data_IF_687549202882
#
_entry.id   IF_687549202882
#
_cell.length_a   1.000
_cell.length_b   1.000
_cell.length_c   1.000
_cell.angle_alpha   90.00
_cell.angle_beta   90.00
_cell.angle_gamma   90.00
#
_symmetry.space_group_name_H-M   'P 1'
#
loop_
_entity.id
_entity.type
_entity.pdbx_description
1 polymer ?
#
# COMPACT_ATOMS: atom_id res chain seq x y z
N UNK A 1 -53.02 -60.99 -54.53
CA UNK A 1 -52.83 -60.72 -53.39
C UNK A 1 -51.89 -59.22 -52.74
N UNK A 2 -52.68 -58.03 -52.90
CA UNK A 2 -52.36 -57.03 -52.30
C UNK A 2 -52.56 -56.39 -51.15
N UNK A 3 -51.66 -56.54 -50.13
CA UNK A 3 -51.70 -56.33 -48.58
C UNK A 3 -51.43 -54.91 -48.55
N UNK A 4 -52.09 -53.91 -48.26
CA UNK A 4 -51.82 -51.78 -47.94
C UNK A 4 -51.45 -52.30 -46.28
N UNK A 5 -50.71 -51.19 -46.13
CA UNK A 5 -49.98 -50.28 -45.24
C UNK A 5 -50.46 -50.80 -43.44
N UNK A 6 -49.67 -50.31 -42.97
CA UNK A 6 -49.81 -49.51 -41.59
C UNK A 6 -48.58 -48.83 -41.55
N UNK A 7 -48.35 -47.48 -42.04
CA UNK A 7 -47.36 -46.78 -41.76
C UNK A 7 -47.87 -45.87 -39.96
N UNK A 8 -46.37 -46.19 -39.40
CA UNK A 8 -46.33 -45.93 -37.93
C UNK A 8 -45.41 -44.34 -37.77
N UNK A 9 -46.42 -43.56 -37.35
CA UNK A 9 -44.84 -42.05 -36.98
C UNK A 9 -44.16 -42.68 -36.09
N UNK A 10 -42.57 -42.04 -36.97
CA UNK A 10 -42.08 -41.81 -35.98
C UNK A 10 -41.43 -40.33 -35.97
N UNK A 11 -41.89 -39.74 -35.00
CA UNK A 11 -41.43 -38.23 -34.56
C UNK A 11 -40.22 -37.72 -34.79
N UNK A 12 -39.68 -37.13 -35.38
CA UNK A 12 -38.25 -36.18 -35.51
C UNK A 12 -38.28 -35.70 -34.55
N UNK A 13 -36.93 -36.47 -34.02
CA UNK A 13 -36.39 -35.76 -32.54
C UNK A 13 -35.61 -35.16 -33.31
N UNK A 14 -35.62 -33.41 -33.05
CA UNK A 14 -34.78 -32.45 -32.92
C UNK A 14 -33.57 -32.46 -31.60
N UNK A 15 -32.85 -32.83 -32.17
CA UNK A 15 -31.38 -32.79 -32.00
C UNK A 15 -31.29 -30.98 -31.15
N UNK A 16 -31.34 -30.95 -30.25
CA UNK A 16 -31.32 -29.34 -29.97
C UNK A 16 -29.89 -29.78 -29.45
N UNK A 17 -29.19 -29.21 -30.33
CA UNK A 17 -27.33 -28.73 -29.79
C UNK A 17 -27.26 -28.27 -28.36
N UNK A 18 -26.83 -28.43 -27.68
CA UNK A 18 -26.17 -28.05 -26.54
C UNK A 18 -24.86 -27.31 -26.59
N UNK A 19 -25.40 -25.82 -26.61
CA UNK A 19 -24.36 -24.72 -26.99
C UNK A 19 -23.46 -24.97 -25.62
N UNK A 20 -22.09 -25.06 -26.06
CA UNK A 20 -21.39 -25.09 -24.93
C UNK A 20 -21.05 -23.79 -23.90
N UNK A 21 -21.25 -23.82 -22.36
CA UNK A 21 -20.95 -23.24 -21.81
C UNK A 21 -20.18 -22.08 -22.08
N UNK A 22 -20.10 -21.21 -22.29
CA UNK A 22 -18.61 -20.09 -21.90
C UNK A 22 -18.30 -20.13 -20.53
N UNK A 23 -16.71 -20.91 -20.86
CA UNK A 23 -16.00 -21.16 -19.77
C UNK A 23 -15.48 -19.94 -19.02
N UNK A 24 -15.34 -18.52 -19.83
CA UNK A 24 -14.82 -17.38 -19.82
C UNK A 24 -13.40 -17.68 -19.45
N UNK A 25 -12.79 -18.30 -19.82
CA UNK A 25 -11.07 -18.75 -19.20
C UNK A 25 -9.97 -17.61 -20.18
N UNK A 26 -10.33 -16.88 -20.68
CA UNK A 26 -9.53 -16.06 -21.90
C UNK A 26 -9.10 -14.68 -20.18
N UNK A 27 -10.60 -14.32 -20.23
CA UNK A 27 -10.68 -12.87 -19.29
C UNK A 27 -10.00 -13.54 -17.79
N UNK A 28 -10.22 -14.87 -17.59
CA UNK A 28 -9.60 -15.43 -16.03
C UNK A 28 -7.84 -15.63 -15.87
N UNK A 29 -7.65 -15.61 -18.03
CA UNK A 29 -5.98 -15.91 -18.12
C UNK A 29 -5.06 -14.77 -18.49
N UNK A 30 -6.01 -13.53 -18.81
CA UNK A 30 -5.65 -12.02 -18.94
C UNK A 30 -5.29 -11.32 -17.23
N UNK A 31 -6.76 -11.77 -16.46
CA UNK A 31 -6.30 -11.10 -15.34
C UNK A 31 -5.31 -11.70 -14.36
N UNK A 32 -4.91 -12.73 -14.57
CA UNK A 32 -3.99 -13.93 -13.53
C UNK A 32 -2.30 -12.77 -14.29
N UNK A 33 -2.65 -12.74 -15.84
CA UNK A 33 -1.23 -12.18 -16.33
C UNK A 33 -0.80 -10.59 -15.68
N UNK A 34 -2.22 -9.96 -15.51
CA UNK A 34 -2.20 -8.57 -14.44
C UNK A 34 -1.45 -8.88 -13.06
N UNK A 35 -2.09 -10.34 -12.47
CA UNK A 35 -1.58 -10.42 -10.71
C UNK A 35 -0.06 -10.84 -10.95
N UNK A 36 0.59 -11.51 -11.92
CA UNK A 36 2.57 -11.83 -12.28
C UNK A 36 3.04 -10.98 -12.05
N UNK A 37 2.47 -9.23 -12.06
CA UNK A 37 3.31 -8.05 -12.16
C UNK A 37 3.76 -7.85 -10.76
N UNK A 38 4.92 -7.92 -10.22
CA UNK A 38 5.42 -7.51 -9.28
C UNK A 38 4.45 -6.01 -8.71
N UNK A 39 4.22 -5.86 -8.04
CA UNK A 39 3.65 -4.43 -7.40
C UNK A 39 5.07 -4.06 -6.20
N UNK A 40 5.95 -3.56 -6.44
CA UNK A 40 7.05 -3.05 -5.74
C UNK A 40 6.30 -2.03 -4.60
N UNK A 41 7.13 -1.63 -3.60
CA UNK A 41 6.99 -0.95 -2.51
C UNK A 41 7.21 0.54 -3.20
N UNK A 42 6.49 1.75 -3.11
CA UNK A 42 6.74 3.14 -3.29
C UNK A 42 8.66 3.62 -2.22
N UNK A 43 9.16 4.02 -2.83
CA UNK A 43 10.67 4.35 -1.85
C UNK A 43 10.02 5.27 -1.31
N UNK A 44 9.11 6.29 -1.44
CA UNK A 44 8.78 7.35 -0.57
C UNK A 44 7.61 7.04 0.17
N UNK A 45 7.31 8.40 0.80
CA UNK A 45 5.65 8.48 1.28
C UNK A 45 4.95 9.20 0.01
N UNK A 46 3.98 9.24 -0.42
CA UNK A 46 3.16 9.42 -1.58
C UNK A 46 2.07 10.76 -1.37
N UNK A 47 2.72 12.06 -1.68
CA UNK A 47 1.72 13.39 -1.39
C UNK A 47 -0.13 12.47 -2.06
N UNK A 48 -0.01 11.78 -2.72
CA UNK A 48 -1.52 11.62 -3.45
C UNK A 48 -2.40 10.35 -1.99
N UNK A 49 -1.53 9.87 -0.44
CA UNK A 49 -1.74 8.95 0.34
C UNK A 49 -1.59 10.41 1.73
N UNK A 50 -1.47 11.51 1.51
CA UNK A 50 -0.73 12.26 2.47
C UNK A 50 -2.61 12.80 3.43
N UNK A 51 -3.36 12.74 2.58
CA UNK A 51 -4.70 13.23 3.40
C UNK A 51 -5.16 12.09 3.74
N UNK A 52 -4.66 10.67 3.81
CA UNK A 52 -5.50 10.03 4.78
C UNK A 52 -5.10 9.89 6.63
N UNK A 53 -6.39 9.77 7.54
CA UNK A 53 -6.38 10.15 8.56
C UNK A 53 -5.73 9.86 9.52
N UNK A 54 -5.08 8.41 9.11
CA UNK A 54 -4.19 7.14 9.68
C UNK A 54 -3.14 7.21 9.25
N UNK A 55 -2.29 8.08 10.62
CA UNK A 55 -1.01 8.36 10.67
C UNK A 55 -0.24 6.86 10.25
N UNK A 56 -0.70 5.95 11.20
CA UNK A 56 -0.44 4.76 11.18
C UNK A 56 -0.19 4.00 10.20
N UNK A 57 -1.06 3.97 9.16
CA UNK A 57 -1.36 3.51 7.80
C UNK A 57 -0.43 4.26 7.16
N UNK A 58 0.43 5.72 6.83
CA UNK A 58 0.77 6.29 6.13
C UNK A 58 2.54 5.53 6.75
N UNK A 59 2.18 5.69 7.49
CA UNK A 59 3.54 4.72 8.18
C UNK A 59 3.98 3.73 7.91
N UNK A 60 2.87 2.67 7.69
CA UNK A 60 3.35 1.74 7.76
C UNK A 60 3.65 1.14 5.80
N UNK A 61 2.97 2.11 5.60
CA UNK A 61 2.90 2.34 4.00
C UNK A 61 4.62 2.66 3.42
N UNK A 62 4.76 3.87 4.20
CA UNK A 62 6.28 4.02 4.04
C UNK A 62 7.58 3.20 5.10
N UNK A 63 7.01 2.51 5.88
CA UNK A 63 8.15 1.52 6.35
C UNK A 63 7.99 0.05 5.56
N UNK A 64 7.00 -0.31 4.54
CA UNK A 64 6.84 -1.37 3.74
C UNK A 64 6.11 -2.78 4.79
N UNK A 65 5.54 -2.24 5.80
CA UNK A 65 4.93 -3.46 6.53
C UNK A 65 3.82 -4.09 6.46
N UNK A 66 3.34 -4.17 5.23
CA UNK A 66 2.19 -4.58 4.48
C UNK A 66 2.46 -4.80 3.27
N UNK A 67 2.39 -6.25 2.75
CA UNK A 67 2.47 -6.64 1.34
C UNK A 67 0.87 -6.35 0.26
N UNK A 68 1.27 -5.38 -0.73
CA UNK A 68 -0.15 -4.91 -1.51
C UNK A 68 -0.32 -6.04 -2.42
N UNK A 69 -1.28 -6.54 -2.45
CA UNK A 69 -1.85 -8.10 -3.23
C UNK A 69 -2.69 -6.90 -3.98
N UNK A 70 -3.07 -7.21 -5.46
CA UNK A 70 -4.07 -6.77 -5.61
C UNK A 70 -4.26 -7.90 -7.16
N UNK A 71 -5.94 -8.16 -7.41
CA UNK A 71 -6.60 -8.52 -8.10
C UNK A 71 -6.41 -8.05 -9.34
N UNK A 72 -6.17 -9.19 -10.92
CA UNK A 72 -5.79 -8.50 -11.81
C UNK A 72 -7.08 -7.57 -12.29
N UNK A 73 -8.07 -7.66 -11.60
CA UNK A 73 -9.09 -6.62 -12.32
C UNK A 73 -8.77 -5.08 -11.69
N UNK A 74 -8.38 -5.20 -10.55
CA UNK A 74 -8.01 -3.80 -9.89
C UNK A 74 -6.92 -3.17 -10.42
N UNK A 75 -5.77 -3.89 -10.64
CA UNK A 75 -4.39 -3.80 -11.28
C UNK A 75 -5.15 -3.35 -13.09
N UNK A 76 -5.94 -3.51 -13.68
CA UNK A 76 -6.36 -3.35 -14.88
C UNK A 76 -6.93 -1.79 -14.81
N UNK A 77 -7.53 -1.67 -13.37
CA UNK A 77 -8.77 -0.45 -12.93
C UNK A 77 -7.69 0.80 -13.13
N UNK A 78 -6.49 0.47 -12.69
CA UNK A 78 -5.05 1.66 -12.58
C UNK A 78 -4.75 1.76 -13.92
N UNK A 79 -4.75 0.72 -14.69
CA UNK A 79 -4.06 1.36 -15.96
C UNK A 79 -5.16 1.91 -16.86
N UNK A 80 -6.78 1.61 -16.62
CA UNK A 80 -7.53 2.81 -16.87
C UNK A 80 -7.92 3.71 -16.61
N UNK A 81 -7.30 4.49 -15.68
CA UNK A 81 -6.77 5.94 -14.72
C UNK A 81 -6.00 6.20 -16.00
N UNK A 82 -4.12 5.97 -15.98
CA UNK A 82 -3.46 6.23 -16.29
C UNK A 82 -3.43 6.50 -17.92
N UNK A 83 -4.89 5.95 -19.14
CA UNK A 83 -5.08 6.03 -19.94
C UNK A 83 -6.18 7.65 -20.22
N UNK A 84 -7.07 7.44 -19.09
CA UNK A 84 -7.86 8.88 -18.75
C UNK A 84 -6.86 9.93 -18.83
N UNK A 85 -6.14 9.83 -17.99
CA UNK A 85 -4.90 11.16 -17.79
C UNK A 85 -4.31 11.38 -19.43
N UNK A 86 -3.90 11.10 -19.94
CA UNK A 86 -3.41 10.87 -21.53
C UNK A 86 -4.66 11.90 -22.49
N UNK A 87 -6.10 11.04 -21.63
CA UNK A 87 -7.03 11.14 -22.41
C UNK A 87 -7.40 13.04 -21.95
N UNK A 88 -7.57 13.15 -21.05
CA UNK A 88 -7.47 15.11 -20.56
C UNK A 88 -6.43 15.66 -20.83
N UNK A 89 -5.18 15.08 -20.96
CA UNK A 89 -3.99 16.01 -21.77
C UNK A 89 -4.78 16.77 -23.16
N UNK A 90 -4.99 15.53 -23.68
CA UNK A 90 -5.30 15.31 -25.46
C UNK A 90 -6.83 16.26 -25.17
N UNK A 91 -7.71 16.43 -24.58
CA UNK A 91 -8.88 17.40 -24.41
C UNK A 91 -8.39 18.47 -24.23
N UNK A 92 -7.70 19.10 -22.83
CA UNK A 92 -7.26 20.72 -22.60
C UNK A 92 -6.33 20.79 -23.91
N UNK A 93 -5.57 20.43 -24.63
CA UNK A 93 -4.84 20.56 -25.51
C UNK A 93 -6.11 21.11 -26.85
N UNK A 94 -7.17 19.96 -26.97
CA UNK A 94 -8.08 20.51 -27.99
C UNK A 94 -9.10 21.75 -27.79
N UNK A 95 -8.88 21.86 -26.68
CA UNK A 95 -9.63 23.22 -26.22
C UNK A 95 -8.98 24.85 -26.47
N UNK A 96 -7.36 24.42 -26.44
CA UNK A 96 -6.43 25.61 -26.83
C UNK A 96 -5.53 25.56 -25.22
N UNK A 97 -6.31 25.18 -24.24
CA UNK A 97 -4.88 25.20 -23.17
C UNK A 97 -3.40 24.55 -23.16
N UNK A 98 -2.77 25.19 -23.11
CA UNK A 98 -1.37 25.07 -22.44
C UNK A 98 -1.09 23.82 -21.55
N UNK A 99 -0.53 22.89 -21.54
CA UNK A 99 -0.23 22.28 -20.52
C UNK A 99 0.81 21.18 -20.46
N UNK A 100 1.70 21.31 -19.47
CA UNK A 100 3.12 20.66 -19.18
C UNK A 100 2.74 19.24 -18.09
N UNK A 101 2.57 18.67 -19.30
CA UNK A 101 2.19 17.22 -18.47
C UNK A 101 3.79 16.73 -18.08
N UNK A 102 4.72 16.95 -18.66
CA UNK A 102 6.41 16.16 -18.57
C UNK A 102 7.23 17.13 -18.33
N UNK A 103 8.54 17.00 -17.32
CA UNK A 103 9.60 17.56 -17.03
C UNK A 103 10.91 17.40 -18.49
N UNK A 104 11.17 18.90 -18.62
CA UNK A 104 11.78 18.67 -20.27
C UNK A 104 12.75 18.12 -20.03
N UNK A 105 13.65 18.14 -19.12
CA UNK A 105 14.90 17.49 -18.71
C UNK A 105 15.40 15.95 -18.42
N UNK A 106 13.69 15.24 -17.82
CA UNK A 106 13.78 13.86 -16.92
C UNK A 106 13.19 13.07 -18.09
N UNK A 107 12.17 13.82 -18.54
CA UNK A 107 10.85 13.35 -19.89
C UNK A 107 10.01 12.52 -18.65
N UNK A 108 9.91 12.86 -17.28
CA UNK A 108 9.30 11.85 -16.51
C UNK A 108 7.92 12.91 -16.28
N UNK A 109 7.02 12.58 -15.86
CA UNK A 109 6.05 13.57 -14.81
C UNK A 109 6.92 14.16 -13.77
N UNK A 110 6.48 15.54 -13.93
CA UNK A 110 6.83 17.12 -13.20
C UNK A 110 6.13 16.20 -11.78
N UNK A 111 7.27 16.47 -11.05
CA UNK A 111 6.94 16.07 -9.41
C UNK A 111 7.99 16.99 -8.69
N UNK A 112 7.78 16.81 -7.09
CA UNK A 112 8.47 17.10 -6.22
C UNK A 112 9.48 15.91 -5.57
N UNK A 113 10.49 16.42 -4.78
CA UNK A 113 11.29 15.57 -3.85
C UNK A 113 11.46 16.82 -2.09
N UNK A 114 10.68 15.86 -1.10
CA UNK A 114 10.68 16.81 -0.07
C UNK A 114 11.24 15.88 1.14
N UNK A 115 11.88 15.94 2.04
CA UNK A 115 12.77 15.77 3.18
C UNK A 115 13.78 14.41 2.43
N UNK A 116 14.71 14.78 1.85
CA UNK A 116 16.17 14.12 0.49
C UNK A 116 14.94 13.55 -0.21
N UNK A 117 13.67 13.17 -0.68
CA UNK A 117 12.84 12.16 -1.56
C UNK A 117 12.18 11.17 -0.32
N UNK A 118 12.45 11.17 0.78
CA UNK A 118 11.18 10.52 1.58
C UNK A 118 10.01 10.89 1.58
N UNK A 119 9.50 12.13 1.50
CA UNK A 119 8.08 12.66 0.58
C UNK A 119 8.30 13.15 -0.87
N UNK A 120 7.31 12.62 -1.62
CA UNK A 120 7.34 13.02 -3.15
C UNK A 120 6.00 12.85 -3.88
N UNK A 121 6.03 13.28 -4.59
CA UNK A 121 4.45 13.28 -5.57
C UNK A 121 4.57 13.59 -7.19
N UNK A 122 3.90 13.66 -8.05
CA UNK A 122 3.71 13.37 -9.59
C UNK A 122 2.72 14.41 -9.81
N UNK A 123 2.43 15.19 -10.29
CA UNK A 123 1.30 16.34 -10.64
C UNK A 123 0.56 15.64 -12.14
N UNK A 124 -0.29 15.15 -12.34
CA UNK A 124 -0.67 14.84 -13.73
C UNK A 124 -0.54 15.91 -15.06
N UNK A 125 -0.29 17.04 -14.65
CA UNK A 125 -0.13 18.24 -15.23
C UNK A 125 -0.09 19.48 -14.78
N UNK A 126 0.49 20.69 -15.36
CA UNK A 126 0.29 22.29 -15.20
C UNK A 126 -0.15 22.56 -16.22
N UNK A 127 -1.34 23.30 -16.37
CA UNK A 127 -2.09 24.15 -17.40
C UNK A 127 -2.09 25.69 -16.64
N UNK A 128 -2.72 26.09 -18.56
CA UNK A 128 -3.18 27.74 -18.10
C UNK A 128 -3.97 27.74 -19.50
N UNK A 129 -4.79 28.64 -19.62
CA UNK A 129 -5.60 28.61 -21.18
C UNK A 129 -7.34 28.11 -20.87
N UNK A 130 -7.26 27.27 -19.85
CA UNK A 130 -9.01 26.76 -19.83
C UNK A 130 -9.95 27.92 -19.87
N UNK A 131 -11.23 27.57 -19.99
CA UNK A 131 -12.02 28.71 -20.00
C UNK A 131 -12.41 29.47 -18.95
N UNK A 132 -12.22 29.00 -17.62
CA UNK A 132 -12.23 29.75 -15.96
C UNK A 132 -10.87 29.93 -15.91
N UNK A 133 -9.81 29.86 -16.24
CA UNK A 133 -8.28 30.45 -15.88
C UNK A 133 -7.35 30.57 -17.29
N UNK A 134 -8.44 31.78 -18.39
CA UNK A 134 -7.97 31.97 -19.34
C UNK A 134 -5.80 32.28 -19.43
N UNK A 135 -5.61 32.67 -18.29
CA UNK A 135 -4.29 33.11 -18.07
C UNK A 135 -3.77 32.73 -17.06
N UNK A 136 -4.28 31.81 -16.12
CA UNK A 136 -3.83 31.46 -14.70
C UNK A 136 -3.06 29.93 -14.95
N UNK A 137 -1.55 29.68 -14.47
CA UNK A 137 -1.32 28.49 -14.23
C UNK A 137 -2.36 27.38 -13.27
N UNK A 138 -2.43 26.74 -13.13
CA UNK A 138 -3.03 25.25 -12.34
C UNK A 138 -2.46 24.17 -12.07
N UNK A 139 -2.44 23.37 -11.24
CA UNK A 139 -1.99 21.90 -11.07
C UNK A 139 -2.98 21.68 -11.55
N UNK A 140 -2.79 20.57 -12.51
CA UNK A 140 -3.92 19.48 -13.21
C UNK A 140 -4.02 18.49 -12.18
N UNK A 141 -5.14 17.80 -11.62
CA UNK A 141 -5.43 16.47 -11.06
C UNK A 141 -6.48 15.94 -11.97
N UNK A 142 -6.09 14.72 -12.73
CA UNK A 142 -7.18 13.48 -13.53
C UNK A 142 -7.80 12.65 -12.55
N UNK A 143 -8.89 12.22 -12.18
CA UNK A 143 -9.61 11.36 -11.72
C UNK A 143 -10.82 10.88 -12.45
N UNK A 144 -10.93 9.17 -12.42
CA UNK A 144 -12.09 8.33 -12.58
C UNK A 144 -13.07 8.18 -11.73
N UNK A 145 -13.94 7.74 -11.43
CA UNK A 145 -15.11 7.72 -10.56
C UNK A 145 -16.11 7.08 -11.01
N UNK A 146 -16.48 6.26 -10.16
CA UNK A 146 -17.94 5.02 -9.91
C UNK A 146 -18.90 6.04 -10.27
N UNK A 147 -20.36 5.94 -10.84
CA UNK A 147 -21.20 6.49 -10.97
C UNK A 147 -21.70 7.35 -9.67
N UNK A 148 -21.79 5.90 -8.30
CA UNK A 148 -21.80 6.53 -6.69
C UNK A 148 -21.02 7.76 -6.34
N UNK A 149 -19.49 7.44 -6.99
CA UNK A 149 -18.39 8.85 -6.65
C UNK A 149 -18.43 9.60 -7.20
N UNK A 150 -19.23 9.85 -8.23
CA UNK A 150 -19.23 11.29 -9.76
C UNK A 150 -20.48 11.49 -8.70
N UNK A 151 -21.65 11.40 -8.56
CA UNK A 151 -22.62 12.02 -7.79
C UNK A 151 -22.17 12.58 -6.93
N UNK A 152 -21.72 11.85 -6.04
CA UNK A 152 -21.60 12.39 -4.53
C UNK A 152 -20.47 13.67 -4.80
N UNK A 153 -19.50 13.71 -5.67
CA UNK A 153 -18.81 14.55 -6.44
C UNK A 153 -19.40 15.58 -6.70
N UNK A 154 -20.14 15.38 -7.63
CA UNK A 154 -21.27 16.54 -7.94
C UNK A 154 -21.84 17.54 -7.07
N UNK A 155 -22.14 16.75 -5.74
CA UNK A 155 -23.55 17.38 -4.75
C UNK A 155 -22.47 18.37 -4.01
N UNK A 156 -21.35 17.23 -3.46
CA UNK A 156 -20.05 18.02 -1.94
C UNK A 156 -18.95 18.57 -2.41
N UNK A 157 -18.44 18.58 -3.83
CA UNK A 157 -17.15 19.19 -4.13
C UNK A 157 -15.62 18.13 -3.66
N UNK A 158 -14.98 18.65 -3.99
CA UNK A 158 -13.57 17.76 -3.80
C UNK A 158 -13.23 18.00 -2.42
N UNK A 159 -12.96 19.45 -2.07
CA UNK A 159 -12.72 18.91 -0.43
C UNK A 159 -13.33 18.30 0.64
N UNK A 160 -15.00 17.95 0.11
CA UNK A 160 -15.98 16.82 1.60
C UNK A 160 -15.86 15.71 1.03
N UNK A 161 -16.29 15.68 -0.75
CA UNK A 161 -16.15 14.18 -1.04
C UNK A 161 -14.87 13.62 -1.44
N UNK A 162 -13.58 13.84 -1.42
CA UNK A 162 -12.38 13.50 -2.11
C UNK A 162 -11.34 13.87 -0.81
N UNK A 163 -11.21 14.92 0.28
CA UNK A 163 -9.95 14.92 1.20
C UNK A 163 -9.20 14.65 0.72
N UNK A 164 -8.86 13.40 0.41
CA UNK A 164 -7.61 13.03 -0.11
C UNK A 164 -6.66 13.41 -1.24
N UNK A 165 -7.78 13.78 -2.08
CA UNK A 165 -7.18 14.48 -3.10
C UNK A 165 -6.93 16.05 -2.97
N UNK A 166 -8.15 16.51 -2.13
CA UNK A 166 -7.88 18.05 -1.88
C UNK A 166 -6.73 18.28 -1.17
N UNK A 167 -6.23 17.19 -0.04
CA UNK A 167 -4.44 17.03 -0.02
C UNK A 167 -3.78 17.22 -0.32
N UNK A 168 -3.87 16.15 -1.65
CA UNK A 168 -2.79 16.23 -2.59
C UNK A 168 -2.53 17.33 -3.35
N UNK A 169 -3.78 17.77 -4.03
CA UNK A 169 -3.50 18.83 -4.28
C UNK A 169 -2.96 20.23 -3.72
N UNK A 170 -3.35 20.78 -2.92
CA UNK A 170 -3.06 21.15 -1.72
C UNK A 170 -1.28 21.18 -1.20
N UNK A 171 -0.69 20.03 -1.47
CA UNK A 171 0.82 19.78 -1.25
C UNK A 171 1.12 19.88 -2.89
N UNK A 172 0.37 19.94 -4.14
CA UNK A 172 1.16 20.17 -4.87
C UNK A 172 1.15 21.65 -5.34
N UNK A 173 0.10 22.72 -5.06
CA UNK A 173 0.36 23.96 -5.38
C UNK A 173 1.38 24.42 -4.72
N UNK A 174 1.49 24.33 -3.18
CA UNK A 174 2.31 24.56 -2.34
C UNK A 174 3.86 24.15 -2.80
N UNK A 175 3.78 23.04 -3.09
CA UNK A 175 5.46 22.79 -3.98
C UNK A 175 5.56 23.27 -5.29
N UNK A 176 4.85 23.64 -5.94
CA UNK A 176 5.27 24.43 -7.30
C UNK A 176 4.82 25.78 -7.46
N UNK A 177 4.33 26.49 -5.92
CA UNK A 177 4.37 27.80 -5.69
C UNK A 177 2.97 28.31 -6.97
N UNK A 178 2.21 27.63 -6.91
CA UNK A 178 0.99 27.92 -7.61
C UNK A 178 -0.27 27.72 -6.69
N UNK A 179 -0.97 28.55 -6.53
CA UNK A 179 -2.36 29.50 -5.96
C UNK A 179 -3.64 28.59 -6.46
N UNK A 180 -3.40 27.55 -7.05
CA UNK A 180 -4.65 27.14 -7.43
C UNK A 180 -4.60 26.08 -7.99
N UNK A 181 -5.36 24.24 -8.34
CA UNK A 181 -5.45 23.63 -9.41
C UNK A 181 -6.69 23.61 -9.55
N UNK A 182 -6.86 22.68 -10.77
CA UNK A 182 -8.08 22.31 -11.56
C UNK A 182 -7.93 20.77 -11.37
N UNK A 183 -9.01 20.43 -11.08
CA UNK A 183 -9.70 19.10 -10.70
C UNK A 183 -10.87 18.51 -12.04
N UNK A 184 -9.95 17.26 -12.34
CA UNK A 184 -11.03 17.14 -13.46
C UNK A 184 -11.39 15.66 -13.08
N UNK A 185 -12.48 15.60 -13.33
CA UNK A 185 -13.22 13.82 -13.38
C UNK A 185 -13.95 13.23 -14.12
N UNK A 186 -13.92 12.32 -14.79
CA UNK A 186 -14.96 11.32 -15.72
C UNK A 186 -15.95 10.41 -14.92
N UNK A 187 -16.55 10.47 -15.22
CA UNK A 187 -17.57 9.17 -14.65
C UNK A 187 -17.51 7.85 -15.39
N UNK A 188 -16.23 6.80 -14.87
CA UNK A 188 -16.68 5.86 -15.81
C UNK A 188 -17.54 4.90 -16.30
N UNK A 189 -18.80 5.44 -15.87
CA UNK A 189 -20.50 4.51 -16.35
C UNK A 189 -21.45 5.62 -17.33
N UNK A 190 -20.28 6.81 -17.81
CA UNK A 190 -21.19 7.94 -18.61
C UNK A 190 -20.68 8.65 -19.25
N UNK A 191 -18.71 8.15 -18.71
CA UNK A 191 -18.06 9.41 -19.80
C UNK A 191 -18.29 10.89 -19.29
N UNK A 192 -19.40 11.45 -18.15
CA UNK A 192 -19.54 12.57 -18.20
C UNK A 192 -18.41 13.41 -17.38
N UNK A 193 -18.18 14.63 -17.72
CA UNK A 193 -16.73 15.38 -17.43
C UNK A 193 -17.39 16.19 -15.83
N UNK A 194 -16.31 16.22 -15.20
CA UNK A 194 -16.81 17.24 -13.69
C UNK A 194 -15.76 18.20 -13.95
N UNK A 195 -15.44 19.48 -13.72
CA UNK A 195 -14.31 20.45 -13.07
C UNK A 195 -14.71 21.36 -12.28
N UNK A 196 -13.60 21.57 -11.15
CA UNK A 196 -13.49 22.48 -10.00
C UNK A 196 -12.09 22.97 -9.87
N UNK A 197 -12.31 24.31 -9.29
CA UNK A 197 -11.16 24.85 -9.17
C UNK A 197 -10.95 25.00 -7.64
N UNK A 198 -9.87 24.44 -6.78
CA UNK A 198 -9.27 24.24 -5.83
C UNK A 198 -8.47 25.25 -5.41
N UNK A 199 -8.47 26.74 -4.40
CA UNK A 199 -7.83 27.29 -4.10
C UNK A 199 -6.51 26.80 -2.74
N UNK A 200 -5.72 27.41 -3.16
CA UNK A 200 -4.25 26.81 -2.41
C UNK A 200 -4.93 28.04 -1.03
N UNK A 201 -4.32 26.80 0.55
CA UNK A 201 -4.67 27.14 1.66
C UNK A 201 -3.27 27.02 2.27
N UNK A 202 -2.37 27.81 2.65
CA UNK A 202 -0.92 27.45 3.09
C UNK A 202 -1.26 27.01 4.41
N UNK A 203 -1.90 27.05 5.57
CA UNK A 203 -1.94 26.29 6.52
C UNK A 203 -2.48 25.17 6.61
N UNK A 204 -3.21 24.66 5.18
CA UNK A 204 -3.35 23.24 5.46
C UNK A 204 -2.30 23.08 4.13
N UNK A 205 -1.75 23.28 3.44
CA UNK A 205 -0.36 22.60 3.13
C UNK A 205 0.70 22.75 3.99
N UNK A 206 0.85 23.57 5.10
CA UNK A 206 2.14 23.70 5.99
C UNK A 206 1.81 22.28 7.32
N UNK A 207 0.35 22.45 7.64
CA UNK A 207 0.09 20.93 8.63
C UNK A 207 0.31 19.76 7.44
N UNK A 208 0.17 19.92 6.27
CA UNK A 208 0.16 18.21 5.49
C UNK A 208 2.09 18.36 5.60
N UNK A 209 2.64 19.24 5.55
CA UNK A 209 4.13 19.11 5.30
C UNK A 209 4.25 18.18 6.87
N UNK A 210 3.96 19.26 8.32
CA UNK A 210 4.42 18.83 9.61
C UNK A 210 3.70 17.57 9.76
N UNK A 211 2.97 17.01 9.46
CA UNK A 211 2.40 15.47 9.00
C UNK A 211 3.15 14.69 8.52
N UNK A 212 3.57 14.77 7.31
CA UNK A 212 4.77 14.18 6.30
C UNK A 212 5.97 13.77 7.37
N UNK A 213 6.49 15.03 7.49
CA UNK A 213 7.91 15.28 8.54
C UNK A 213 7.69 14.01 9.69
N UNK A 214 6.39 14.15 10.30
CA UNK A 214 6.23 13.55 11.61
C UNK A 214 6.21 11.81 11.28
N UNK A 215 5.56 11.78 9.96
CA UNK A 215 5.75 10.16 9.79
C UNK A 215 6.80 9.36 9.31
N UNK A 216 7.69 10.56 8.01
CA UNK A 216 8.68 9.98 8.13
C UNK A 216 9.86 9.59 9.16
N UNK A 217 10.03 10.49 9.87
CA UNK A 217 11.33 10.28 10.80
C UNK A 217 10.66 9.56 12.17
N UNK A 218 9.26 9.64 12.65
CA UNK A 218 8.87 8.46 13.52
C UNK A 218 9.61 6.82 13.55
N UNK A 219 10.25 7.19 14.89
CA UNK A 219 10.94 5.90 14.85
C UNK A 219 10.10 4.50 15.73
N UNK A 220 8.68 4.84 16.25
CA UNK A 220 7.83 3.95 16.11
C UNK A 220 6.59 4.23 15.50
N UNK A 221 5.66 3.13 15.17
CA UNK A 221 4.43 3.47 14.97
C UNK A 221 3.80 4.90 15.45
N UNK A 222 3.06 5.58 14.59
CA UNK A 222 1.77 6.43 15.27
C UNK A 222 1.00 5.99 15.94
N UNK A 223 -0.08 6.65 16.88
CA UNK A 223 -1.61 6.13 16.97
C UNK A 223 -2.56 5.94 16.00
N UNK A 224 -2.57 5.03 16.37
CA UNK A 224 -4.09 4.80 14.98
C UNK A 224 -5.66 5.24 15.38
N UNK A 225 -6.18 5.44 14.04
CA UNK A 225 -7.21 6.10 14.50
C UNK A 225 -8.82 5.58 15.06
N UNK A 226 -8.64 4.23 15.17
CA UNK A 226 -9.72 3.46 15.79
C UNK A 226 -8.81 1.70 16.55
N UNK A 227 -9.10 1.33 17.85
CA UNK A 227 -8.70 0.16 18.06
C UNK A 227 -9.44 -0.91 17.21
N UNK A 228 -11.00 -0.19 17.35
CA UNK A 228 -12.27 -1.65 16.18
C UNK A 228 -11.81 -1.44 15.11
N UNK A 229 -11.35 -2.79 14.28
CA UNK A 229 -11.21 -3.03 12.74
C UNK A 229 -12.72 -3.13 12.11
N UNK A 230 -13.34 -2.79 12.67
CA UNK A 230 -14.45 -2.63 11.96
C UNK A 230 -14.68 -1.14 11.87
N UNK A 231 -14.33 -0.41 12.17
CA UNK A 231 -14.44 1.05 11.96
C UNK A 231 -14.24 1.65 10.51
N UNK A 232 -14.75 2.62 9.99
CA UNK A 232 -14.99 2.50 8.46
C UNK A 232 -13.46 2.69 7.98
N UNK A 233 -12.50 3.31 8.65
CA UNK A 233 -11.44 3.66 8.27
C UNK A 233 -10.58 2.51 8.65
N UNK A 234 -10.79 1.36 9.07
CA UNK A 234 -9.19 0.26 9.36
C UNK A 234 -10.70 -1.11 8.41
N UNK A 235 -11.75 -0.88 8.46
CA UNK A 235 -12.36 -2.09 8.03
C UNK A 235 -11.51 -2.18 6.63
N UNK A 236 -10.97 -1.31 5.99
CA UNK A 236 -10.78 -1.52 4.11
C UNK A 236 -9.48 -1.03 4.13
N UNK A 237 -8.72 -0.97 4.98
CA UNK A 237 -7.31 -0.19 4.86
C UNK A 237 -5.85 -1.41 5.18
N UNK A 238 -5.44 -1.29 3.71
CA UNK A 238 -4.24 -2.06 2.99
C UNK A 238 -3.70 -2.63 4.67
N UNK A 239 -3.67 -2.31 6.10
CA UNK A 239 -2.63 -2.64 6.87
C UNK A 239 -3.28 -3.45 7.86
N UNK A 240 -4.95 -3.27 7.67
CA UNK A 240 -5.55 -4.48 8.55
C UNK A 240 -5.27 -5.37 9.01
N UNK A 241 -4.12 -6.57 8.64
CA UNK A 241 -3.55 -7.65 9.11
C UNK A 241 -2.39 -7.19 10.13
N UNK A 242 -1.71 -6.43 9.76
CA UNK A 242 -0.29 -6.20 10.38
C UNK A 242 -1.23 -5.19 11.77
N UNK A 243 -1.98 -4.38 11.55
CA UNK A 243 -2.56 -3.40 12.44
C UNK A 243 -3.47 -4.26 14.21
N UNK A 244 -4.47 -4.84 13.46
CA UNK A 244 -5.78 -5.53 14.09
C UNK A 244 -5.26 -6.84 13.74
N UNK A 245 -4.89 -7.67 12.80
CA UNK A 245 -4.46 -9.38 13.29
C UNK A 245 -3.44 -9.18 13.48
N UNK A 246 -2.35 -8.65 14.15
CA UNK A 246 -1.21 -8.49 14.43
C UNK A 246 -0.57 -9.77 13.48
N UNK A 247 -0.60 -10.00 12.24
CA UNK A 247 0.02 -10.67 11.17
C UNK A 247 1.68 -9.90 11.55
N UNK A 248 2.56 -10.84 11.70
CA UNK A 248 4.30 -10.03 11.44
C UNK A 248 4.72 -9.27 10.11
N UNK A 249 5.01 -8.26 10.37
CA UNK A 249 5.30 -7.89 8.80
C UNK A 249 6.27 -8.09 8.54
N UNK A 250 6.96 -8.50 7.13
CA UNK A 250 8.24 -8.64 6.50
C UNK A 250 9.45 -8.40 6.88
N UNK A 251 10.32 -8.84 7.29
CA UNK A 251 11.50 -8.83 7.75
C UNK A 251 12.11 -8.36 6.28
N UNK A 252 12.29 -6.81 6.58
CA UNK A 252 12.88 -6.03 5.47
C UNK A 252 13.80 -4.79 6.08
N UNK A 253 14.65 -3.77 5.69
CA UNK A 253 15.34 -3.14 6.75
C UNK A 253 14.15 -1.80 6.84
N UNK A 254 13.21 -1.41 6.27
CA UNK A 254 12.12 -0.64 7.05
C UNK A 254 11.59 -1.14 8.10
N UNK A 255 11.50 -1.95 8.24
CA UNK A 255 10.70 -3.18 9.48
C UNK A 255 11.47 -3.56 10.45
N UNK A 256 12.96 -3.09 10.37
CA UNK A 256 14.04 -2.63 11.28
C UNK A 256 14.26 -1.43 12.30
N UNK A 257 14.87 -2.00 13.44
CA UNK A 257 15.11 -0.98 14.48
C UNK A 257 16.31 -0.37 13.98
N UNK A 258 16.99 -1.23 13.40
CA UNK A 258 18.59 -0.48 12.97
C UNK A 258 18.30 0.48 11.21
N UNK A 259 17.90 0.38 11.54
CA UNK A 259 17.00 1.31 9.82
C UNK A 259 16.51 2.47 10.27
N UNK A 260 17.54 3.93 10.08
CA UNK A 260 16.82 5.12 10.81
C UNK A 260 16.43 5.78 8.92
N UNK A 261 15.72 6.57 8.35
CA UNK A 261 15.71 7.67 7.35
C UNK A 261 16.42 8.61 7.72
N UNK A 262 17.46 9.36 6.77
CA UNK A 262 18.27 10.00 7.35
C UNK A 262 17.55 11.39 6.89
N UNK A 263 17.68 12.58 7.02
CA UNK A 263 17.63 13.82 6.11
C UNK A 263 17.55 14.07 4.75
N UNK A 264 18.69 13.74 4.07
CA UNK A 264 19.19 13.63 2.75
C UNK A 264 18.18 12.83 2.08
N UNK A 265 17.57 11.80 2.55
CA UNK A 265 17.02 11.35 1.55
C UNK A 265 17.36 9.96 1.91
N UNK A 266 18.12 9.49 2.20
CA UNK A 266 19.16 8.19 2.50
C UNK A 266 18.56 7.27 4.00
N UNK A 267 18.99 6.21 3.76
CA UNK A 267 18.27 5.03 4.80
C UNK A 267 20.09 4.55 5.59
N UNK A 268 19.91 4.67 6.22
CA UNK A 268 21.14 4.23 6.78
C UNK A 268 21.21 2.91 8.17
N UNK A 269 21.69 1.86 7.62
CA UNK A 269 21.70 0.76 8.80
C UNK A 269 22.64 1.16 10.47
N UNK A 270 22.39 1.14 11.28
CA UNK A 270 23.07 1.65 12.19
C UNK A 270 23.89 0.67 12.91
N UNK A 271 24.05 -0.63 12.58
CA UNK A 271 24.95 -1.92 12.17
C UNK A 271 25.77 -1.55 11.54
N UNK A 272 26.08 -1.52 10.58
CA UNK A 272 26.80 -1.43 9.75
C UNK A 272 27.74 -0.41 8.78
N UNK A 273 27.00 0.59 9.52
CA UNK A 273 26.83 2.18 8.84
C UNK A 273 27.07 2.72 7.19
N UNK A 274 26.37 1.90 6.81
CA UNK A 274 26.01 1.94 5.35
C UNK A 274 24.56 2.45 4.97
N UNK A 275 24.90 3.52 4.21
CA UNK A 275 23.28 3.89 3.26
C UNK A 275 22.91 2.60 2.80
N UNK A 276 21.72 2.21 3.33
CA UNK A 276 21.15 1.44 1.99
C UNK A 276 20.33 1.31 0.72
N UNK A 277 21.11 0.62 -0.03
CA UNK A 277 20.44 0.94 -1.95
C UNK A 277 18.41 1.08 -1.36
N UNK A 278 17.86 1.04 -2.01
CA UNK A 278 16.76 0.26 -1.97
C UNK A 278 16.48 -1.35 -2.44
N UNK A 279 16.85 -1.70 -3.24
CA UNK A 279 17.46 -3.23 -2.87
C UNK A 279 18.01 -3.63 -1.98
N UNK A 280 18.77 -3.15 -1.17
CA UNK A 280 19.16 -3.67 0.14
C UNK A 280 17.83 -3.85 1.55
N UNK A 281 17.14 -2.39 1.32
CA UNK A 281 16.44 -2.30 2.00
C UNK A 281 15.05 -3.28 1.92
N UNK A 282 15.24 -3.57 0.43
CA UNK A 282 14.13 -4.78 0.21
C UNK A 282 14.65 -6.17 0.92
N UNK A 283 15.16 -6.69 0.59
CA UNK A 283 16.18 -8.02 0.73
C UNK A 283 15.98 -8.02 2.39
N UNK A 284 16.89 -6.77 2.68
CA UNK A 284 16.77 -7.30 4.49
C UNK A 284 18.29 -7.95 4.50
N UNK A 285 18.50 -8.50 5.92
CA UNK A 285 19.65 -9.37 6.34
C UNK A 285 19.28 -10.20 7.61
N UNK A 286 20.33 -11.05 7.90
CA UNK A 286 20.54 -12.10 8.86
C UNK A 286 20.63 -11.89 10.25
N UNK A 287 21.22 -10.04 10.38
CA UNK A 287 20.80 -9.37 11.60
C UNK A 287 19.74 -8.85 11.34
N UNK A 288 18.48 -9.02 10.98
CA UNK A 288 17.28 -8.02 11.26
C UNK A 288 16.74 -7.99 12.58
N UNK A 289 16.55 -6.88 13.19
CA UNK A 289 15.63 -6.73 14.33
C UNK A 289 14.56 -6.30 14.04
N UNK A 290 13.26 -6.69 14.24
CA UNK A 290 11.90 -5.49 14.47
C UNK A 290 12.17 -4.49 15.28
N UNK A 291 11.48 -3.14 14.75
CA UNK A 291 11.53 -2.43 15.59
C UNK A 291 9.67 -2.53 16.82
N UNK A 292 10.30 -2.83 17.78
CA UNK A 292 9.66 -3.54 18.71
C UNK A 292 8.50 -3.16 18.88
N UNK A 293 7.90 -1.83 18.39
CA UNK A 293 6.13 -1.52 18.69
C UNK A 293 5.61 -2.75 17.42
N UNK A 294 6.29 -2.85 16.33
CA UNK A 294 5.43 -4.03 14.96
C UNK A 294 5.07 -5.13 15.31
N UNK A 295 5.70 -5.95 16.64
CA UNK A 295 5.02 -7.11 17.05
C UNK A 295 3.93 -6.19 17.58
N UNK A 296 2.83 -6.26 17.08
CA UNK A 296 1.71 -6.18 18.20
C UNK A 296 0.44 -7.01 18.68
N UNK A 297 1.50 -8.37 18.62
CA UNK A 297 0.44 -9.29 19.19
C UNK A 297 1.65 -9.58 20.47
N UNK A 298 2.67 -8.62 20.68
CA UNK A 298 3.51 -8.88 21.99
C UNK A 298 4.05 -7.97 22.87
N UNK A 299 4.61 -7.45 23.59
CA UNK A 299 4.99 -6.44 24.60
C UNK A 299 6.61 -6.49 24.79
N UNK A 300 6.97 -5.33 24.14
CA UNK A 300 9.07 -5.65 24.61
C UNK A 300 8.62 -5.44 25.78
N UNK A 301 9.92 -5.99 26.89
CA UNK A 301 9.84 -6.00 27.67
C UNK A 301 11.74 -5.21 28.01
N UNK A 302 12.84 -5.39 27.25
CA UNK A 302 13.82 -5.04 26.96
C UNK A 302 14.36 -4.98 25.59
N UNK A 303 15.36 -4.47 25.37
CA UNK A 303 15.86 -3.65 24.17
C UNK A 303 17.55 -3.74 24.24
N UNK A 304 18.49 -4.63 23.21
CA UNK A 304 20.01 -4.77 23.33
C UNK A 304 20.26 -4.28 21.79
N UNK A 305 21.60 -4.12 21.17
CA UNK A 305 21.77 -3.90 19.97
C UNK A 305 21.52 -5.11 18.86
N UNK A 306 21.46 -6.44 19.75
CA UNK A 306 21.50 -8.01 19.22
C UNK A 306 19.99 -8.56 19.41
N UNK A 307 19.01 -7.97 20.31
CA UNK A 307 18.30 -8.87 20.53
C UNK A 307 17.12 -7.75 21.12
N UNK A 308 15.71 -7.79 21.21
CA UNK A 308 14.76 -7.65 22.09
C UNK A 308 13.86 -8.88 22.44
N UNK A 309 13.52 -8.70 24.08
CA UNK A 309 13.23 -9.78 24.64
C UNK A 309 11.79 -9.12 24.69
N UNK A 310 10.91 -10.45 24.72
CA UNK A 310 9.02 -9.98 24.30
C UNK A 310 8.37 -10.88 25.01
N UNK A 311 7.08 -9.87 25.90
CA UNK A 311 5.85 -10.92 26.66
C UNK A 311 4.57 -11.15 25.02
N UNK A 312 4.37 -12.06 25.48
CA UNK A 312 3.02 -12.60 24.74
C UNK A 312 1.97 -12.91 25.60
N UNK A 313 0.75 -12.80 25.27
CA UNK A 313 -0.13 -13.09 25.76
C UNK A 313 -1.37 -14.60 24.81
N UNK A 314 -1.40 -15.36 25.21
CA UNK A 314 -1.63 -16.66 24.86
C UNK A 314 -3.15 -17.43 25.18
N UNK A 315 -3.65 -18.06 24.59
CA UNK A 315 -4.62 -18.68 25.20
C UNK A 315 -4.83 -19.38 26.50
N UNK A 316 -3.08 -20.08 26.35
CA UNK A 316 -2.90 -20.97 27.42
C UNK A 316 -1.81 -20.27 28.40
N UNK A 317 -1.72 -19.00 28.43
CA UNK A 317 -1.40 -18.08 29.35
C UNK A 317 -0.16 -17.29 28.77
N UNK A 318 0.68 -16.85 29.47
CA UNK A 318 1.97 -15.48 28.96
C UNK A 318 2.90 -16.70 28.69
N UNK A 319 3.58 -16.31 27.62
CA UNK A 319 5.21 -16.45 27.10
C UNK A 319 6.03 -15.82 27.18
N UNK A 320 7.35 -16.12 27.07
CA UNK A 320 8.39 -15.35 26.76
C UNK A 320 9.34 -15.65 25.71
N UNK A 321 9.56 -15.09 24.90
CA UNK A 321 10.50 -15.24 23.47
C UNK A 321 11.76 -13.71 23.22
N UNK A 322 12.41 -13.71 22.46
CA UNK A 322 13.52 -13.17 21.94
C UNK A 322 13.15 -12.77 20.63
N UNK A 323 13.37 -11.88 19.95
CA UNK A 323 14.05 -11.35 18.86
C UNK A 323 15.00 -11.44 18.93
N UNK A 324 16.46 -12.21 18.25
CA UNK A 324 17.39 -12.00 18.14
C UNK A 324 18.28 -12.33 16.64
N UNK A 325 19.04 -11.05 16.35
CA UNK A 325 20.28 -11.11 15.69
C UNK A 325 20.91 -12.57 15.32
N UNK A 326 21.66 -12.99 14.35
CA UNK A 326 22.46 -14.06 14.17
C UNK A 326 23.73 -14.01 15.61
N UNK A 327 24.25 -12.82 15.57
CA UNK A 327 25.43 -12.58 16.59
C UNK A 327 24.92 -12.70 18.12
N UNK A 328 23.54 -12.17 18.04
CA UNK A 328 22.87 -12.00 19.55
C UNK A 328 22.40 -13.28 20.08
N UNK A 329 21.76 -13.95 19.76
CA UNK A 329 21.08 -15.15 19.84
C UNK A 329 21.95 -15.69 21.27
N UNK A 330 23.24 -16.15 21.22
CA UNK A 330 24.31 -16.66 22.75
C UNK A 330 24.04 -15.99 23.51
N UNK A 331 24.14 -14.70 23.44
CA UNK A 331 23.92 -13.40 24.68
C UNK A 331 22.73 -13.58 25.34
N UNK A 332 21.44 -13.61 24.68
CA UNK A 332 20.38 -13.55 24.88
C UNK A 332 19.82 -14.66 25.56
N UNK A 333 19.96 -15.97 25.14
CA UNK A 333 20.11 -17.31 25.79
C UNK A 333 20.64 -17.45 27.18
N UNK A 334 21.70 -17.18 27.55
CA UNK A 334 22.54 -16.77 28.54
C UNK A 334 21.76 -15.80 29.49
N UNK A 335 21.57 -14.49 29.00
CA UNK A 335 20.85 -14.09 30.18
C UNK A 335 19.44 -14.25 30.33
N UNK A 336 18.93 -14.86 29.68
CA UNK A 336 17.36 -15.67 29.70
C UNK A 336 17.09 -16.91 28.95
N UNK A 337 17.90 -17.71 29.98
CA UNK A 337 17.62 -19.19 29.23
C UNK A 337 16.72 -19.98 29.27
N UNK A 338 15.58 -19.34 29.43
CA UNK A 338 14.28 -19.77 29.97
C UNK A 338 13.12 -18.94 28.35
N UNK A 339 13.81 -18.29 27.72
CA UNK A 339 13.14 -17.56 26.44
C UNK A 339 13.63 -18.19 25.38
N UNK A 340 12.45 -18.28 24.42
CA UNK A 340 12.75 -19.20 23.24
C UNK A 340 13.29 -18.14 22.23
N UNK A 341 13.82 -17.97 21.54
CA UNK A 341 14.78 -17.38 20.45
C UNK A 341 14.38 -17.87 19.10
N UNK A 342 14.07 -16.31 18.67
CA UNK A 342 13.80 -16.32 17.21
C UNK A 342 14.67 -15.30 16.31
N UNK A 343 14.93 -15.98 15.17
CA UNK A 343 15.54 -14.65 13.95
C UNK A 343 14.04 -14.27 13.58
N UNK A 344 13.90 -13.12 12.94
CA UNK A 344 13.03 -12.12 12.47
C UNK A 344 12.12 -12.64 11.25
N UNK A 345 13.22 -13.86 10.65
CA UNK A 345 12.77 -14.13 9.11
C UNK A 345 11.85 -16.23 9.88
N UNK A 346 12.46 -16.09 10.54
CA UNK A 346 11.54 -17.18 11.59
C UNK A 346 10.10 -16.42 12.45
N UNK A 347 10.45 -15.58 12.75
CA UNK A 347 8.61 -14.58 13.28
C UNK A 347 8.26 -14.56 11.99
N UNK A 348 8.54 -13.79 11.01
CA UNK A 348 7.79 -13.42 9.26
C UNK A 348 6.55 -15.06 9.32
N UNK A 349 7.73 -15.87 9.49
CA UNK A 349 7.02 -17.26 8.60
C UNK A 349 5.80 -17.74 9.89
N UNK A 350 6.44 -17.86 11.06
CA UNK A 350 5.57 -18.23 12.20
C UNK A 350 4.27 -17.75 12.22
N UNK A 351 4.45 -16.30 12.22
CA UNK A 351 2.86 -15.47 12.62
C UNK A 351 2.97 -15.92 14.24
N UNK A 352 1.77 -15.05 14.96
CA UNK A 352 1.49 -15.00 16.35
C UNK A 352 1.12 -16.39 17.07
N UNK A 353 0.49 -17.27 16.45
CA UNK A 353 -0.49 -18.49 16.67
C UNK A 353 0.93 -19.44 17.18
N UNK A 354 1.71 -19.60 16.10
CA UNK A 354 3.14 -20.33 15.85
C UNK A 354 3.80 -19.88 17.12
N UNK A 355 4.46 -18.72 17.31
CA UNK A 355 5.38 -18.15 18.55
C UNK A 355 4.44 -18.11 19.54
N UNK A 356 3.27 -17.91 20.03
CA UNK A 356 2.51 -18.55 20.85
C UNK A 356 2.31 -19.35 21.37
N UNK A 357 2.53 -20.80 20.75
CA UNK A 357 2.81 -22.19 20.70
C UNK A 357 3.53 -22.37 22.27
N UNK A 358 3.25 -23.18 23.02
CA UNK A 358 3.73 -23.64 24.35
C UNK A 358 5.21 -24.78 23.97
N UNK A 359 4.60 -25.63 23.09
CA UNK A 359 5.37 -26.99 22.73
C UNK A 359 6.45 -25.98 22.32
N UNK A 360 6.43 -25.58 21.08
CA UNK A 360 7.36 -25.28 20.06
C UNK A 360 8.50 -24.21 20.86
N UNK A 361 7.82 -23.25 21.68
CA UNK A 361 8.65 -22.62 23.07
C UNK A 361 9.68 -23.59 23.52
N UNK A 362 8.72 -24.29 23.71
CA UNK A 362 9.92 -25.59 24.94
C UNK A 362 10.92 -26.36 24.34
N UNK A 363 10.62 -27.12 22.76
CA UNK A 363 11.75 -27.05 22.02
C UNK A 363 12.39 -26.45 21.54
N UNK A 364 11.99 -25.35 21.11
CA UNK A 364 13.28 -24.32 20.96
C UNK A 364 14.48 -23.80 22.47
N UNK A 365 14.19 -23.71 23.46
CA UNK A 365 14.72 -23.29 24.62
C UNK A 365 15.40 -25.17 24.92
N UNK A 366 14.97 -26.29 25.59
CA UNK A 366 15.37 -27.44 25.15
C UNK A 366 16.74 -27.72 23.95
N UNK A 367 16.10 -28.00 23.02
CA UNK A 367 16.93 -28.34 21.75
C UNK A 367 17.86 -27.42 20.70
N UNK A 368 17.66 -26.04 21.16
CA UNK A 368 18.62 -24.72 20.78
C UNK A 368 18.11 -24.68 19.10
N UNK A 369 17.15 -25.38 18.34
CA UNK A 369 16.36 -25.60 17.16
C UNK A 369 16.49 -24.13 16.40
N UNK A 370 16.66 -24.35 15.16
CA UNK A 370 16.00 -23.37 14.27
C UNK A 370 14.86 -23.77 13.33
N UNK A 371 13.51 -23.31 13.83
CA UNK A 371 12.65 -23.75 13.45
C UNK A 371 12.12 -23.56 11.50
N UNK A 372 11.31 -24.50 11.07
CA UNK A 372 11.04 -24.44 9.73
C UNK A 372 9.34 -24.73 9.53
N UNK A 373 8.73 -23.01 8.79
CA UNK A 373 7.59 -23.39 8.67
C UNK A 373 7.67 -23.83 7.45
N UNK A 374 6.76 -24.87 6.87
CA UNK A 374 6.77 -25.07 5.65
C UNK A 374 5.61 -24.82 5.28
N UNK A 375 5.07 -23.77 4.01
CA UNK A 375 3.42 -23.46 3.57
C UNK A 375 3.20 -24.66 2.57
N UNK A 376 2.25 -26.05 3.57
CA UNK A 376 1.67 -26.52 1.95
C UNK A 376 1.13 -25.72 1.06
N UNK A 377 1.95 -26.40 -0.18
CA UNK A 377 1.79 -25.70 -1.37
C UNK A 377 -0.11 -25.96 -1.44
N UNK A 378 -0.26 -24.63 -1.85
CA UNK A 378 -1.51 -23.73 -2.46
C UNK A 378 -1.90 -24.45 -3.96
#
# INVERSE_FOLDING_TARGET
MAHLKKQTNKQSETTMSVIPQNQKTTAAAILKKYEETKQEHRAHLGASEIGNECMRALWYSFRWCSEKNFEGRMLRLFNSGHREEERFIRELKSIGAEIYDKDEETGGQINFKEFGGHFAGSCDGIARGTPEGPKSWAICEFKTHSAKSFTKLEEEGVKKSKPMHYAQMQVYMGKFELDRALYLACNKDTDALYSEWIYFEKHTYEALLKKAHSIVFAASPPVGISENPEAFGCKFCDHKSVCHEKIVPGANCRTCARSTPDIDGSWRCDLTKKILSVEDQRLGCSDHLYIPDLLGFAVALDYQDTYVFYEAKTKDGTISFANATRAGKERAMKESPRFAIYESKELERAGPEIVGHKIINQVKIELQGTMRVEKNGA
#
